data_IF_682542301862
#
_entry.id   IF_682542301862
#
_cell.length_a   1.000
_cell.length_b   1.000
_cell.length_c   1.000
_cell.angle_alpha   90.00
_cell.angle_beta   90.00
_cell.angle_gamma   90.00
#
_symmetry.space_group_name_H-M   'P 1'
#
loop_
_entity.id
_entity.type
_entity.pdbx_description
1 polymer ?
#
# COMPACT_ATOMS: atom_id res chain seq x y z
N UNK A 1 1.48 -7.93 8.21
CA UNK A 1 0.30 -7.72 7.81
C UNK A 1 -0.52 -9.44 7.58
N UNK A 2 -1.84 -9.51 8.28
CA UNK A 2 -2.11 -10.77 7.54
C UNK A 2 -3.26 -10.61 6.69
N UNK A 3 -3.57 -12.09 5.65
CA UNK A 3 -5.10 -11.54 4.58
C UNK A 3 -6.27 -10.60 5.27
N UNK A 4 -6.20 -11.07 6.14
CA UNK A 4 -7.86 -10.54 7.00
C UNK A 4 -7.71 -9.06 7.38
N UNK A 5 -6.56 -8.74 8.36
CA UNK A 5 -6.26 -7.65 8.38
C UNK A 5 -5.93 -6.49 7.13
N UNK A 6 -5.69 -7.05 5.68
CA UNK A 6 -5.48 -5.94 4.84
C UNK A 6 -7.10 -5.72 4.04
N UNK A 7 -7.58 -7.40 4.17
CA UNK A 7 -8.78 -6.92 3.43
C UNK A 7 -10.04 -5.95 4.44
N UNK A 8 -9.67 -6.14 5.54
CA UNK A 8 -10.72 -4.81 6.40
C UNK A 8 -10.06 -3.57 5.77
N UNK A 9 -8.43 -3.15 6.11
CA UNK A 9 -8.02 -2.23 5.87
C UNK A 9 -8.32 -1.50 4.28
N UNK A 10 -8.55 -1.98 2.76
CA UNK A 10 -9.36 -1.93 1.80
C UNK A 10 -10.49 -1.22 1.94
N UNK A 11 -11.77 -2.23 3.25
CA UNK A 11 -13.08 -1.59 2.97
C UNK A 11 -12.96 -0.42 3.88
N UNK A 12 -12.24 -0.51 5.20
CA UNK A 12 -12.94 0.58 5.97
C UNK A 12 -12.25 1.84 5.95
N UNK A 13 -10.78 2.20 5.58
CA UNK A 13 -9.37 2.92 5.17
C UNK A 13 -9.31 3.39 3.74
N UNK A 14 -9.34 1.85 2.41
CA UNK A 14 -8.65 2.50 1.56
C UNK A 14 -9.78 3.07 0.80
N UNK A 15 -10.62 2.32 0.97
CA UNK A 15 -12.06 2.34 -0.34
C UNK A 15 -12.25 3.67 -0.47
N UNK A 16 -12.63 3.97 0.86
CA UNK A 16 -13.91 5.65 1.48
C UNK A 16 -13.18 6.70 1.21
N UNK A 17 -12.23 6.59 0.78
CA UNK A 17 -11.01 7.52 0.63
C UNK A 17 -10.94 7.95 -0.87
N UNK A 18 -11.50 6.79 -1.95
CA UNK A 18 -11.16 7.27 -3.51
C UNK A 18 -12.26 7.33 -4.45
N UNK A 19 -12.01 7.72 -5.47
CA UNK A 19 -13.50 8.20 -5.98
C UNK A 19 -12.75 7.75 -7.31
N UNK A 20 -14.32 7.00 -8.38
CA UNK A 20 -13.60 6.66 -9.75
C UNK A 20 -12.59 5.55 -10.07
N UNK A 21 -11.51 6.78 -10.16
CA UNK A 21 -10.40 5.23 -10.86
C UNK A 21 -9.50 5.51 -9.97
N UNK A 22 -8.61 4.10 -9.28
CA UNK A 22 -7.23 4.94 -8.40
C UNK A 22 -6.42 3.91 -8.55
N UNK A 23 -5.25 3.94 -8.15
CA UNK A 23 -4.16 3.30 -8.49
C UNK A 23 -3.67 2.69 -7.08
N UNK A 24 -3.29 1.64 -6.68
CA UNK A 24 -2.68 1.40 -5.71
C UNK A 24 -1.35 0.47 -5.88
N UNK A 25 -0.20 1.38 -5.44
CA UNK A 25 0.80 0.92 -5.79
C UNK A 25 1.78 0.47 -4.20
N UNK A 26 1.75 -1.23 -4.18
CA UNK A 26 2.12 -2.26 -3.68
C UNK A 26 3.64 -2.51 -3.58
N UNK A 27 4.53 -2.42 -2.56
CA UNK A 27 5.56 -3.28 -2.27
C UNK A 27 5.29 -5.04 -2.76
N UNK A 28 6.50 -5.47 -2.81
CA UNK A 28 6.36 -6.81 -3.61
C UNK A 28 6.10 -7.91 -2.44
N UNK A 29 5.06 -7.95 -1.10
CA UNK A 29 4.96 -8.39 -0.16
C UNK A 29 3.52 -9.47 -0.80
N UNK A 30 3.99 -10.75 -0.46
CA UNK A 30 3.05 -11.64 -1.00
C UNK A 30 1.28 -11.54 -0.25
N UNK A 31 1.50 -10.63 0.74
CA UNK A 31 -0.36 -10.18 0.97
C UNK A 31 -0.53 -9.35 0.33
N UNK A 32 0.04 -8.72 -0.38
CA UNK A 32 -0.58 -7.58 -1.55
C UNK A 32 -0.49 -8.63 -3.04
N UNK A 33 -0.03 -9.78 -3.20
CA UNK A 33 -0.26 -10.00 -4.41
C UNK A 33 -1.79 -10.85 -4.53
N UNK A 34 -2.51 -10.91 -3.40
CA UNK A 34 -3.40 -11.54 -3.34
C UNK A 34 -4.78 -10.34 -4.08
N UNK A 35 -4.83 -10.73 -4.98
CA UNK A 35 -6.02 -9.58 -6.37
C UNK A 35 -7.61 -10.04 -5.60
N UNK A 36 -7.39 -11.46 -5.42
CA UNK A 36 -8.68 -11.72 -4.96
C UNK A 36 -9.59 -11.33 -4.09
N UNK A 37 -8.55 -11.63 -3.45
CA UNK A 37 -8.90 -11.16 -1.60
C UNK A 37 -9.44 -9.57 -1.40
N UNK A 38 -9.14 -8.64 -2.66
CA UNK A 38 -9.40 -7.26 -2.91
C UNK A 38 -10.76 -7.09 -3.82
N UNK A 39 -10.92 -7.79 -4.76
CA UNK A 39 -12.27 -7.85 -5.65
C UNK A 39 -13.47 -8.25 -5.00
N UNK A 40 -13.21 -8.94 -3.90
CA UNK A 40 -14.13 -9.20 -2.62
C UNK A 40 -14.66 -8.19 -2.10
N UNK A 41 -13.68 -7.34 -1.83
CA UNK A 41 -14.68 -6.11 -0.91
C UNK A 41 -14.47 -4.74 -1.99
N UNK A 42 -14.17 -4.94 -3.30
CA UNK A 42 -14.10 -3.71 -3.97
C UNK A 42 -15.67 -3.47 -4.03
N UNK A 43 -15.90 -1.74 -3.87
CA UNK A 43 -17.20 -0.99 -4.36
C UNK A 43 -17.61 -1.28 -6.19
N UNK A 44 -18.57 -1.27 -6.38
CA UNK A 44 -18.97 -1.41 -7.46
C UNK A 44 -18.85 -0.76 -8.53
N UNK A 45 -18.48 0.69 -8.23
CA UNK A 45 -18.48 2.15 -8.94
C UNK A 45 -17.26 2.64 -8.68
N UNK A 46 -15.84 1.47 -7.80
CA UNK A 46 -14.77 2.28 -8.08
C UNK A 46 -13.10 1.24 -9.18
N UNK A 47 -12.73 1.59 -9.81
CA UNK A 47 -12.22 1.26 -10.51
C UNK A 47 -10.68 1.36 -9.84
N UNK A 48 -10.27 0.51 -9.22
CA UNK A 48 -8.57 0.19 -8.84
C UNK A 48 -7.73 -0.74 -9.41
N UNK A 49 -6.58 0.06 -9.57
CA UNK A 49 -5.48 -0.82 -10.86
C UNK A 49 -5.06 -1.38 -9.64
N UNK A 50 -4.35 -2.42 -9.47
CA UNK A 50 -3.06 -2.71 -8.60
C UNK A 50 -1.59 -2.76 -9.11
N UNK A 51 -0.59 -2.17 -9.04
CA UNK A 51 0.67 -2.15 -9.47
C UNK A 51 1.33 -2.96 -8.41
N UNK A 52 2.56 -3.51 -8.53
CA UNK A 52 3.34 -4.19 -7.41
C UNK A 52 4.39 -3.71 -7.89
N UNK A 53 5.54 -2.96 -6.77
CA UNK A 53 6.84 -2.82 -7.48
C UNK A 53 7.87 -4.07 -7.05
N UNK A 54 8.48 -4.52 -8.24
CA UNK A 54 9.46 -5.55 -8.17
C UNK A 54 10.23 -5.36 -6.69
N UNK A 55 10.52 -6.71 -6.80
CA UNK A 55 11.22 -6.78 -5.01
C UNK A 55 12.99 -6.38 -5.16
N UNK A 56 13.20 -5.90 -4.25
CA UNK A 56 14.58 -5.02 -3.61
C UNK A 56 14.92 -4.09 -4.28
N UNK A 57 14.23 -3.32 -5.18
CA UNK A 57 13.98 -1.98 -5.39
C UNK A 57 13.14 -1.06 -4.83
N UNK A 58 11.83 -1.23 -3.79
CA UNK A 58 11.26 -0.68 -3.04
C UNK A 58 12.20 0.06 -2.43
N UNK A 59 13.27 0.24 -1.50
CA UNK A 59 14.07 1.70 -0.98
C UNK A 59 14.35 2.51 -2.19
N UNK A 60 14.07 1.71 -3.46
CA UNK A 60 14.44 3.01 -4.58
C UNK A 60 13.82 4.15 -4.70
N UNK A 61 12.66 3.14 -5.43
CA UNK A 61 11.45 3.76 -6.12
C UNK A 61 10.29 3.87 -5.44
N UNK A 62 9.87 3.42 -4.11
CA UNK A 62 8.88 2.98 -3.95
C UNK A 62 8.71 4.75 -2.79
N UNK A 63 7.84 5.67 -3.56
CA UNK A 63 7.53 7.47 -3.40
C UNK A 63 7.08 7.55 -1.72
N UNK A 64 6.72 6.47 -0.72
CA UNK A 64 6.84 6.65 0.81
C UNK A 64 8.17 5.92 1.03
N UNK A 65 9.08 5.33 0.93
CA UNK A 65 9.86 4.57 1.50
C UNK A 65 11.67 5.81 0.90
N UNK A 66 11.34 6.46 -0.14
CA UNK A 66 11.96 7.26 -0.39
C UNK A 66 11.83 8.75 -0.03
N UNK A 67 11.01 9.85 -0.02
CA UNK A 67 10.61 10.71 0.34
C UNK A 67 9.85 10.52 2.22
N UNK A 68 8.88 10.37 2.12
CA UNK A 68 8.47 10.46 3.29
C UNK A 68 9.35 9.78 4.52
N UNK A 69 9.06 8.39 4.37
CA UNK A 69 9.33 7.51 5.73
C UNK A 69 11.44 7.85 5.70
N UNK A 70 11.92 8.16 4.31
CA UNK A 70 13.12 8.27 4.97
C UNK A 70 13.27 9.60 5.94
N UNK A 71 12.67 10.62 5.96
CA UNK A 71 12.77 11.87 6.75
C UNK A 71 12.25 11.40 8.05
N UNK A 72 11.56 10.42 8.17
CA UNK A 72 11.06 10.05 9.67
C UNK A 72 12.32 9.19 10.25
N UNK A 73 12.73 8.40 9.46
CA UNK A 73 13.74 7.37 10.24
C UNK A 73 15.16 7.75 10.39
N UNK A 74 15.27 9.05 9.25
CA UNK A 74 16.69 10.07 9.54
C UNK A 74 16.54 10.70 11.29
N UNK A 75 14.58 11.52 11.24
CA UNK A 75 14.64 12.40 12.84
C UNK A 75 15.14 11.03 13.59
N UNK A 76 14.25 10.04 13.95
CA UNK A 76 14.54 9.39 14.61
C UNK A 76 15.23 8.67 14.89
N UNK A 77 16.80 8.77 14.17
CA UNK A 77 18.02 8.36 14.31
C UNK A 77 18.97 9.42 15.29
N UNK A 78 18.80 10.53 15.12
CA UNK A 78 19.19 11.67 15.41
C UNK A 78 18.52 11.86 16.75
N UNK A 79 17.45 11.32 16.89
CA UNK A 79 17.08 11.81 18.27
C UNK A 79 17.58 10.69 19.57
N UNK A 80 17.56 9.20 18.81
CA UNK A 80 17.67 8.26 19.18
C UNK A 80 19.12 7.66 19.69
N UNK A 81 19.98 8.66 19.16
CA UNK A 81 21.40 8.41 19.42
C UNK A 81 21.90 9.80 20.31
#
# INVERSE_FOLDING_TARGET
MTKELFVEWWEKVFFPQMDGHCLFLADSWPTFADQEAVEEVKLEKLECEMITIPPKVTGHIQPLDVLCFRMYKGYFRKVLN
#
